data_IF_997197350577
#
_entry.id   IF_997197350577
#
_cell.length_a   1.000
_cell.length_b   1.000
_cell.length_c   1.000
_cell.angle_alpha   90.00
_cell.angle_beta   90.00
_cell.angle_gamma   90.00
#
_symmetry.space_group_name_H-M   'P 1'
#
loop_
_entity.id
_entity.type
_entity.pdbx_description
1 polymer ?
#
# COMPACT_ATOMS: atom_id res chain seq x y z
N UNK A 1 2.16 17.71 31.26
CA UNK A 1 1.61 19.24 30.76
C UNK A 1 2.64 19.55 29.49
N UNK A 2 3.92 19.06 29.57
CA UNK A 2 5.13 19.42 28.12
C UNK A 2 4.62 18.57 27.01
N UNK A 3 4.37 17.47 27.20
CA UNK A 3 4.39 16.39 26.30
C UNK A 3 2.73 16.68 25.34
N UNK A 4 1.37 17.00 26.12
CA UNK A 4 0.50 18.18 25.30
C UNK A 4 0.86 19.18 24.30
N UNK A 5 1.49 20.19 25.12
CA UNK A 5 1.89 21.32 24.51
C UNK A 5 2.58 21.26 23.31
N UNK A 6 3.83 19.94 23.20
CA UNK A 6 4.63 19.96 21.75
C UNK A 6 3.54 18.95 21.41
N UNK A 7 3.15 17.90 21.42
CA UNK A 7 2.19 17.42 20.10
C UNK A 7 1.22 18.68 19.62
N UNK A 8 0.42 19.92 20.16
CA UNK A 8 0.33 20.62 19.46
C UNK A 8 0.45 21.51 18.74
N UNK A 9 1.94 21.81 19.40
CA UNK A 9 2.98 22.83 18.27
C UNK A 9 2.66 22.06 17.63
N UNK A 10 3.30 20.34 16.96
CA UNK A 10 3.82 19.72 16.14
C UNK A 10 2.37 19.78 15.00
N UNK A 11 1.25 19.64 15.49
CA UNK A 11 -0.38 19.91 14.42
C UNK A 11 0.18 20.86 13.83
N UNK A 12 0.32 21.92 14.45
CA UNK A 12 0.27 23.40 14.27
C UNK A 12 1.06 23.79 12.85
N UNK A 13 2.64 23.20 13.04
CA UNK A 13 3.47 23.44 12.33
C UNK A 13 3.13 22.47 11.08
N UNK A 14 2.55 21.16 11.40
CA UNK A 14 2.10 20.53 10.24
C UNK A 14 1.39 20.66 8.97
N UNK A 15 0.19 21.80 9.94
CA UNK A 15 -0.93 22.40 8.93
C UNK A 15 -0.24 23.51 8.43
N UNK A 16 0.82 24.29 9.00
CA UNK A 16 1.49 25.02 8.12
C UNK A 16 2.33 24.43 7.41
N UNK A 17 3.44 23.80 7.01
CA UNK A 17 3.91 22.98 6.06
C UNK A 17 3.22 22.44 4.77
N UNK A 18 1.70 21.76 5.13
CA UNK A 18 1.22 21.41 4.32
C UNK A 18 -0.33 22.48 3.52
N UNK A 19 -0.11 23.49 4.41
CA UNK A 19 -0.59 25.06 3.44
C UNK A 19 0.66 25.56 2.25
N UNK A 20 2.08 25.18 2.39
CA UNK A 20 2.87 25.33 1.84
C UNK A 20 3.22 24.06 0.83
N UNK A 21 2.42 23.43 0.84
CA UNK A 21 2.38 21.81 -0.28
C UNK A 21 3.80 21.23 0.10
N UNK A 22 4.23 21.60 1.28
CA UNK A 22 5.14 20.56 1.92
C UNK A 22 4.91 19.36 2.98
N UNK A 23 4.27 18.24 2.04
CA UNK A 23 3.54 17.74 3.05
C UNK A 23 4.27 16.15 3.46
N UNK A 24 5.57 16.64 2.87
CA UNK A 24 6.60 15.40 3.28
C UNK A 24 7.11 15.93 4.22
N UNK A 25 7.64 16.80 4.29
CA UNK A 25 7.92 17.60 5.83
C UNK A 25 6.99 17.23 6.96
N UNK A 26 5.72 17.53 6.64
CA UNK A 26 4.87 17.32 7.67
C UNK A 26 4.72 16.13 8.13
N UNK A 27 4.96 14.88 7.19
CA UNK A 27 4.94 13.27 7.90
C UNK A 27 6.21 13.34 8.44
N UNK A 28 7.21 13.95 8.14
CA UNK A 28 8.72 13.96 8.91
C UNK A 28 7.97 14.43 10.26
N UNK A 29 7.89 15.44 10.75
CA UNK A 29 7.72 15.87 11.85
C UNK A 29 6.99 14.67 13.01
N UNK A 30 5.47 14.15 12.39
CA UNK A 30 5.14 12.94 13.11
C UNK A 30 5.71 11.55 13.12
N UNK A 31 6.48 11.56 12.41
CA UNK A 31 7.69 10.27 12.47
C UNK A 31 8.87 10.87 13.35
N UNK A 32 9.34 12.27 13.57
CA UNK A 32 9.82 11.92 14.71
C UNK A 32 9.21 12.39 16.22
N UNK A 33 8.37 12.91 16.25
CA UNK A 33 7.20 13.35 17.34
C UNK A 33 5.81 12.42 17.85
N UNK A 34 5.73 11.50 17.34
CA UNK A 34 4.87 10.67 17.08
C UNK A 34 3.36 11.33 16.74
N UNK A 35 2.64 10.22 16.50
CA UNK A 35 1.35 10.52 16.42
C UNK A 35 -0.29 10.08 16.78
N UNK A 36 -0.05 11.09 17.93
CA UNK A 36 -0.96 10.68 18.99
C UNK A 36 -3.00 10.50 18.25
N UNK A 37 -3.79 9.79 18.42
CA UNK A 37 -4.85 9.42 18.15
C UNK A 37 -5.84 10.59 18.53
N UNK A 38 -5.45 11.71 18.98
CA UNK A 38 -6.10 13.02 18.86
C UNK A 38 -6.94 13.35 17.83
N UNK A 39 -8.41 13.16 18.52
CA UNK A 39 -9.25 14.07 17.48
C UNK A 39 -9.40 15.81 16.48
N UNK A 40 -8.25 16.33 17.30
CA UNK A 40 -7.79 17.27 16.75
C UNK A 40 -7.22 17.23 15.69
N UNK A 41 -6.14 16.39 15.43
CA UNK A 41 -4.97 15.85 14.53
C UNK A 41 -5.75 15.19 13.42
N UNK A 42 -6.61 14.50 13.26
CA UNK A 42 -6.93 13.57 12.45
C UNK A 42 -7.67 14.18 11.06
N UNK A 43 -7.87 15.12 11.06
CA UNK A 43 -8.15 16.56 9.24
C UNK A 43 -6.62 16.77 8.84
N UNK A 44 -5.73 16.26 9.46
CA UNK A 44 -4.00 16.54 9.37
C UNK A 44 -3.46 15.53 8.76
N UNK A 45 -3.83 14.34 9.82
CA UNK A 45 -3.30 12.72 8.71
C UNK A 45 -3.93 12.49 7.69
N UNK A 46 -5.36 12.90 7.33
CA UNK A 46 -6.03 12.49 6.26
C UNK A 46 -5.52 13.36 5.46
N UNK A 47 -5.14 14.85 5.57
CA UNK A 47 -4.92 15.11 4.36
C UNK A 47 -3.03 14.62 3.62
N UNK A 48 -2.47 14.26 5.12
CA UNK A 48 -1.07 13.49 4.47
C UNK A 48 -1.68 12.85 3.53
N UNK A 49 -2.18 11.68 4.20
CA UNK A 49 -2.45 10.08 3.65
C UNK A 49 -3.12 10.22 2.46
N UNK A 50 -3.96 11.50 2.15
CA UNK A 50 -4.51 12.05 0.67
C UNK A 50 -3.38 12.64 -0.54
N UNK A 51 -2.37 13.36 -0.10
CA UNK A 51 -1.77 13.98 -0.40
C UNK A 51 -0.46 13.24 -1.18
N UNK A 52 0.23 12.29 -0.05
CA UNK A 52 1.02 11.13 -0.11
C UNK A 52 0.69 10.10 -1.34
N UNK A 53 -1.03 9.71 -1.43
CA UNK A 53 -1.63 8.89 -1.93
C UNK A 53 -1.39 9.85 -3.58
N UNK A 54 -1.73 10.58 -3.90
CA UNK A 54 -2.16 12.06 -4.91
C UNK A 54 -0.43 11.81 -5.86
N UNK A 55 1.03 12.14 -4.78
CA UNK A 55 1.82 12.36 -5.06
C UNK A 55 2.48 11.76 -6.05
N UNK A 56 2.79 12.45 -7.02
CA UNK A 56 3.86 12.15 -8.56
C UNK A 56 5.09 11.20 -7.92
N UNK A 57 5.36 10.19 -8.43
CA UNK A 57 7.00 9.70 -8.43
C UNK A 57 6.80 8.91 -7.48
N UNK A 58 5.81 8.30 -6.24
CA UNK A 58 5.70 7.60 -5.74
C UNK A 58 5.69 6.14 -5.99
N UNK A 59 5.72 5.83 -7.11
CA UNK A 59 5.00 4.28 -7.36
C UNK A 59 6.43 3.31 -7.50
N UNK A 60 7.71 3.89 -7.32
CA UNK A 60 8.59 2.95 -7.64
C UNK A 60 9.15 2.36 -6.65
N UNK A 61 10.55 1.15 -6.47
CA UNK A 61 10.74 0.83 -5.52
C UNK A 61 11.52 1.37 -4.83
N UNK A 62 12.34 2.84 -4.98
CA UNK A 62 12.98 4.08 -4.60
C UNK A 62 12.30 4.72 -3.46
N UNK A 63 10.65 4.53 -3.57
CA UNK A 63 9.82 5.16 -2.62
C UNK A 63 9.38 4.52 -1.39
N UNK A 64 10.15 3.41 -1.23
CA UNK A 64 9.66 2.44 -0.05
C UNK A 64 9.70 3.28 1.42
N UNK A 65 10.96 3.89 1.58
CA UNK A 65 10.91 4.80 3.22
C UNK A 65 9.86 5.57 3.05
N UNK A 66 9.32 6.82 2.27
CA UNK A 66 8.20 7.45 2.52
C UNK A 66 6.77 6.47 3.09
N UNK A 67 6.59 5.28 2.48
CA UNK A 67 5.53 4.44 2.53
C UNK A 67 5.73 3.96 3.61
N UNK A 68 7.14 3.38 4.14
CA UNK A 68 7.07 2.79 5.47
C UNK A 68 6.90 3.96 6.65
N UNK A 69 7.42 5.37 6.50
CA UNK A 69 7.65 6.06 7.54
C UNK A 69 5.87 6.79 7.39
N UNK A 70 5.03 6.79 6.39
CA UNK A 70 3.91 6.93 6.64
C UNK A 70 2.55 5.91 7.55
N UNK A 71 3.05 4.57 6.59
CA UNK A 71 2.75 3.17 7.42
C UNK A 71 2.77 3.32 9.07
N UNK A 72 4.08 3.29 9.31
CA UNK A 72 4.29 3.30 11.10
C UNK A 72 3.39 4.83 12.07
N UNK A 73 3.44 5.94 11.05
CA UNK A 73 2.64 6.79 11.55
C UNK A 73 0.89 6.73 11.96
N UNK A 74 0.29 5.80 10.37
CA UNK A 74 -0.48 5.70 10.79
C UNK A 74 -0.94 4.12 11.33
N UNK A 75 -0.14 3.37 11.87
CA UNK A 75 0.28 2.63 12.56
C UNK A 75 -0.25 2.74 14.48
N UNK A 76 0.42 3.52 14.55
CA UNK A 76 0.37 4.32 15.67
C UNK A 76 -1.21 5.06 15.72
N UNK A 77 -1.80 5.64 15.05
CA UNK A 77 -2.91 6.06 15.12
C UNK A 77 -4.06 5.23 15.30
N UNK A 78 -3.98 4.21 14.30
CA UNK A 78 -4.46 2.69 14.72
C UNK A 78 -4.60 1.98 16.02
N UNK A 79 -3.41 1.51 16.50
CA UNK A 79 -3.44 0.85 17.74
C UNK A 79 -3.89 1.89 18.88
N UNK A 80 -3.35 3.05 18.70
CA UNK A 80 -4.29 4.75 19.69
C UNK A 80 -5.45 4.46 19.88
N UNK A 81 -6.35 4.25 18.13
CA UNK A 81 -8.18 3.99 18.45
C UNK A 81 -8.75 2.81 18.85
N UNK A 82 -7.34 1.76 18.54
CA UNK A 82 -7.94 0.15 19.05
C UNK A 82 -8.12 0.14 20.64
N UNK A 83 -7.73 1.02 21.35
CA UNK A 83 -7.14 0.71 22.92
C UNK A 83 -8.12 1.94 23.49
N UNK A 84 -8.67 2.59 22.88
CA UNK A 84 -9.94 3.12 23.18
C UNK A 84 -11.51 2.99 23.08
N UNK A 85 -12.27 3.90 23.58
CA UNK A 85 -13.82 3.43 23.72
C UNK A 85 -14.48 3.22 21.97
N UNK A 86 -13.33 4.04 21.09
CA UNK A 86 -13.99 4.16 19.49
C UNK A 86 -13.52 2.75 18.49
N UNK A 87 -12.96 2.00 19.40
CA UNK A 87 -12.15 0.91 18.62
C UNK A 87 -13.30 0.23 17.46
N UNK A 88 -14.46 0.56 17.78
CA UNK A 88 -15.76 0.48 16.59
C UNK A 88 -16.33 1.27 15.77
N UNK A 89 -15.62 2.89 16.05
CA UNK A 89 -16.19 3.66 15.17
C UNK A 89 -15.90 3.37 14.18
N UNK A 90 -16.66 4.42 13.09
CA UNK A 90 -16.90 4.31 11.82
C UNK A 90 -15.54 4.76 10.79
N UNK A 91 -14.94 6.10 12.03
CA UNK A 91 -13.77 6.94 11.91
C UNK A 91 -12.48 5.54 12.09
N UNK A 92 -12.44 4.50 13.05
CA UNK A 92 -11.30 3.67 13.66
C UNK A 92 -11.19 3.27 11.93
N UNK A 93 -12.59 2.50 11.22
CA UNK A 93 -12.27 1.53 10.49
C UNK A 93 -12.15 2.48 9.17
N UNK A 94 -12.24 3.80 9.09
CA UNK A 94 -11.37 4.67 7.96
C UNK A 94 -10.37 4.55 8.11
N UNK A 95 -9.43 5.00 9.24
CA UNK A 95 -8.41 4.96 9.34
C UNK A 95 -7.37 3.48 9.25
N UNK A 96 -8.33 2.35 9.79
CA UNK A 96 -7.48 0.92 9.54
C UNK A 96 -8.04 0.62 7.94
N UNK A 97 -8.39 0.99 7.16
CA UNK A 97 -8.83 1.01 5.31
C UNK A 97 -7.43 1.98 4.81
N UNK A 98 -7.47 3.23 5.68
CA UNK A 98 -5.97 4.07 5.12
C UNK A 98 -4.68 3.27 5.40
N UNK A 99 -4.52 2.63 6.45
CA UNK A 99 -3.40 2.18 6.91
C UNK A 99 -3.28 0.59 6.21
N UNK A 100 -4.53 -0.04 5.69
CA UNK A 100 -3.90 -1.57 4.78
C UNK A 100 -3.38 -0.70 3.48
N UNK A 101 -3.81 0.25 2.88
CA UNK A 101 -3.76 0.90 1.56
C UNK A 101 -2.43 1.03 1.82
N UNK A 102 -1.87 1.96 3.10
CA UNK A 102 -0.31 2.22 2.88
C UNK A 102 0.78 1.08 2.85
N UNK A 103 -0.11 0.00 3.71
CA UNK A 103 0.76 -0.68 4.00
C UNK A 103 0.87 -1.72 2.80
N UNK A 104 0.12 -1.99 1.45
CA UNK A 104 0.02 -2.35 0.53
C UNK A 104 1.23 -1.63 -0.59
N UNK A 105 1.02 -0.26 -0.49
CA UNK A 105 2.15 0.72 -1.11
C UNK A 105 4.13 0.24 -0.61
N UNK A 106 3.72 0.57 1.08
CA UNK A 106 4.98 -0.07 1.40
C UNK A 106 5.63 -1.53 0.88
N UNK A 107 4.77 -2.76 1.23
CA UNK A 107 5.00 -3.71 0.75
C UNK A 107 4.97 -4.16 -0.99
N UNK A 108 5.04 -3.42 -1.71
CA UNK A 108 5.00 -3.53 -2.97
C UNK A 108 6.12 -2.51 -3.20
N UNK A 109 6.31 -1.68 -2.81
CA UNK A 109 7.99 -1.07 -3.31
C UNK A 109 9.09 -2.27 -2.60
N UNK A 110 8.87 -2.65 -1.86
CA UNK A 110 9.52 -3.54 -0.98
C UNK A 110 9.86 -5.07 -2.03
N UNK A 111 9.09 -5.15 -2.49
CA UNK A 111 9.06 -6.42 -3.36
C UNK A 111 9.64 -6.28 -4.90
N UNK A 112 9.21 -4.73 -4.96
CA UNK A 112 9.57 -4.20 -6.87
C UNK A 112 11.07 -4.42 -6.81
N UNK A 113 11.53 -4.09 -5.40
CA UNK A 113 13.57 -4.77 -4.90
C UNK A 113 13.75 -5.59 -5.97
N UNK A 114 13.08 -6.28 -5.60
CA UNK A 114 13.73 -7.67 -5.93
C UNK A 114 12.80 -9.00 -7.10
N UNK A 115 13.75 -9.07 -8.30
CA UNK A 115 12.88 -9.67 -9.58
C UNK A 115 11.66 -10.92 -9.08
N UNK A 116 12.19 -11.96 -8.24
CA UNK A 116 11.37 -12.94 -8.08
C UNK A 116 10.40 -12.60 -6.85
N UNK A 117 10.47 -11.24 -6.12
CA UNK A 117 9.01 -11.10 -6.20
C UNK A 117 7.84 -10.12 -7.00
N UNK A 118 8.34 -9.93 -7.95
CA UNK A 118 7.67 -9.23 -9.34
C UNK A 118 6.08 -9.84 -9.38
N UNK A 119 5.92 -10.89 -9.20
CA UNK A 119 4.19 -11.40 -9.05
C UNK A 119 3.88 -11.23 -8.18
N UNK A 120 4.34 -10.84 -6.95
CA UNK A 120 4.02 -10.19 -5.62
C UNK A 120 3.71 -8.55 -5.85
N UNK A 121 4.43 -8.20 -6.37
CA UNK A 121 4.43 -6.34 -6.57
C UNK A 121 2.94 -6.45 -7.42
N UNK A 122 2.37 -7.12 -8.65
CA UNK A 122 1.64 -6.86 -9.45
C UNK A 122 0.51 -6.85 -8.24
N UNK A 123 0.63 -8.39 -7.98
CA UNK A 123 -0.78 -8.75 -6.84
C UNK A 123 -1.13 -8.14 -6.04
N UNK A 124 -0.08 -6.72 -5.15
CA UNK A 124 -0.38 -6.34 -4.85
C UNK A 124 -1.18 -5.10 -5.15
N UNK A 125 -0.35 -4.19 -6.09
CA UNK A 125 -0.91 -3.50 -7.13
C UNK A 125 -2.25 -3.51 -7.76
N UNK A 126 -2.89 -4.84 -8.09
CA UNK A 126 -3.69 -5.05 -8.46
C UNK A 126 -5.23 -5.10 -7.16
N UNK A 127 -4.61 -6.08 -6.09
CA UNK A 127 -5.58 -5.51 -5.03
C UNK A 127 -5.40 -4.41 -4.75
N UNK A 128 -4.65 -2.90 -4.82
CA UNK A 128 -5.37 -1.63 -4.64
C UNK A 128 -6.28 -1.00 -5.40
N UNK A 129 -6.81 -1.90 -6.58
CA UNK A 129 -7.98 -1.39 -7.08
C UNK A 129 -9.21 -1.97 -6.47
N UNK A 130 -9.28 -2.19 -5.59
CA UNK A 130 -10.64 -2.29 -4.58
C UNK A 130 -10.74 -1.13 -3.34
N UNK A 131 -9.82 -0.31 -3.08
CA UNK A 131 -9.51 0.76 -2.33
C UNK A 131 -9.73 2.52 -3.70
N UNK A 132 -10.29 1.98 -4.69
CA UNK A 132 -10.74 3.26 -5.99
C UNK A 132 -11.25 4.39 -5.42
N UNK A 133 -12.50 4.57 -3.74
CA UNK A 133 -12.63 4.97 -3.21
C UNK A 133 -11.61 6.28 -2.40
N UNK A 134 -10.73 5.90 -2.46
CA UNK A 134 -9.38 6.76 -1.61
C UNK A 134 -8.09 6.45 -2.38
N UNK A 135 -7.54 5.78 -3.33
CA UNK A 135 -6.38 5.64 -3.93
C UNK A 135 -7.36 6.33 -5.61
N UNK A 136 -6.78 7.58 -6.40
CA UNK A 136 -7.55 8.11 -7.36
C UNK A 136 -7.28 6.71 -8.57
N UNK A 137 -8.95 6.45 -9.35
CA UNK A 137 -8.65 5.48 -9.85
C UNK A 137 -7.82 5.14 -11.05
N UNK A 138 -7.77 6.92 -11.89
CA UNK A 138 -6.54 6.60 -12.67
C UNK A 138 -5.39 6.13 -12.65
N UNK A 139 -4.71 6.44 -11.13
CA UNK A 139 -3.34 6.30 -10.49
C UNK A 139 -3.79 4.46 -10.31
N UNK A 140 -4.30 3.81 -9.82
CA UNK A 140 -4.79 2.57 -9.18
C UNK A 140 -4.81 1.83 -10.55
N UNK A 141 -5.47 1.90 -11.83
CA UNK A 141 -5.63 1.32 -13.11
C UNK A 141 -4.41 1.23 -13.78
N UNK A 142 -3.63 2.35 -13.61
CA UNK A 142 -2.38 2.75 -14.37
C UNK A 142 -0.98 1.62 -13.42
N UNK A 143 -1.00 1.78 -11.86
CA UNK A 143 -0.13 0.79 -11.35
C UNK A 143 -0.56 -0.23 -11.74
N UNK A 144 -1.47 -1.34 -11.26
CA UNK A 144 -2.25 -2.60 -11.60
C UNK A 144 -1.70 -3.17 -13.09
N UNK A 145 -1.99 -2.18 -14.14
CA UNK A 145 -1.89 -2.31 -15.53
C UNK A 145 -0.45 -2.51 -16.19
N UNK A 146 0.44 -1.51 -15.59
CA UNK A 146 2.19 -1.57 -15.84
C UNK A 146 2.56 -3.05 -14.82
N UNK A 147 2.07 -3.28 -13.62
CA UNK A 147 2.85 -4.26 -13.07
C UNK A 147 1.97 -5.54 -13.88
N UNK A 148 0.81 -5.58 -14.15
CA UNK A 148 0.50 -6.95 -14.55
C UNK A 148 1.24 -7.04 -16.06
N UNK A 149 1.43 -6.04 -16.92
CA UNK A 149 2.25 -6.26 -17.87
C UNK A 149 3.75 -6.28 -17.51
N UNK A 150 4.38 -6.03 -16.36
CA UNK A 150 5.70 -6.70 -16.16
C UNK A 150 6.06 -7.80 -15.98
N UNK A 151 5.03 -8.67 -15.52
CA UNK A 151 5.04 -9.93 -15.09
C UNK A 151 4.27 -11.08 -16.22
N UNK A 152 3.60 -10.47 -17.45
CA UNK A 152 2.86 -11.16 -18.63
C UNK A 152 2.03 -11.30 -18.13
N UNK A 153 0.97 -10.91 -17.67
CA UNK A 153 -0.04 -10.86 -17.39
C UNK A 153 -1.37 -9.89 -18.44
N UNK A 154 -0.70 -10.58 -19.81
CA UNK A 154 -1.08 -9.36 -20.66
C UNK A 154 -3.15 -9.25 -20.67
N UNK A 155 -3.89 -9.85 -20.66
CA UNK A 155 -4.99 -10.16 -20.58
C UNK A 155 -5.66 -9.16 -19.30
N UNK A 156 -4.70 -9.42 -17.97
CA UNK A 156 -5.21 -8.20 -17.20
C UNK A 156 -5.23 -7.05 -17.59
N UNK A 157 -3.62 -7.13 -17.65
CA UNK A 157 -3.00 -5.78 -18.23
C UNK A 157 -3.43 -4.70 -19.14
N UNK A 158 -4.02 -5.52 -20.15
CA UNK A 158 -4.90 -4.41 -21.49
C UNK A 158 -6.16 -4.37 -20.43
N UNK A 159 -6.59 -4.71 -19.91
CA UNK A 159 -7.91 -4.56 -19.30
C UNK A 159 -7.91 -3.34 -18.25
N UNK A 160 -6.69 -3.46 -17.53
CA UNK A 160 -6.46 -2.11 -16.68
C UNK A 160 -6.05 -1.49 -17.51
N UNK A 161 -5.15 -1.15 -18.20
CA UNK A 161 -4.56 -0.15 -18.90
C UNK A 161 -5.95 0.75 -20.33
N UNK A 162 -6.59 0.08 -20.80
CA UNK A 162 -7.75 0.74 -21.76
C UNK A 162 -8.80 1.33 -20.59
N UNK A 163 -9.00 0.87 -19.30
CA UNK A 163 -9.62 1.55 -18.19
C UNK A 163 -8.95 3.11 -17.69
N UNK A 164 -7.78 2.97 -17.80
CA UNK A 164 -6.82 3.93 -17.82
C UNK A 164 -6.80 5.27 -18.74
N UNK A 165 -6.99 4.76 -19.89
CA UNK A 165 -7.24 5.60 -21.10
C UNK A 165 -8.44 6.41 -21.01
N UNK A 166 -9.22 5.67 -20.53
CA UNK A 166 -10.79 6.26 -20.67
C UNK A 166 -10.84 7.02 -19.13
N UNK A 167 -9.70 7.12 -18.24
CA UNK A 167 -9.96 8.31 -16.92
C UNK A 167 -8.85 9.14 -16.88
N UNK A 168 -7.77 9.16 -18.03
CA UNK A 168 -6.47 10.02 -17.29
C UNK A 168 -6.33 10.66 -18.94
N UNK A 169 -6.32 11.95 -18.84
CA UNK A 169 -5.39 12.89 -20.10
C UNK A 169 -3.87 13.45 -19.68
N UNK A 170 -3.20 12.59 -19.12
CA UNK A 170 -1.76 12.69 -18.60
C UNK A 170 -0.83 12.40 -19.86
N UNK A 171 0.00 12.60 -19.22
CA UNK A 171 1.45 12.47 -20.64
C UNK A 171 1.90 11.29 -20.61
N UNK A 172 1.57 10.19 -19.99
CA UNK A 172 1.69 8.73 -19.51
C UNK A 172 0.50 7.97 -20.66
N UNK A 173 -0.49 8.59 -21.06
CA UNK A 173 -1.27 8.36 -22.11
C UNK A 173 -0.97 7.68 -23.45
N UNK A 174 -0.32 8.52 -24.20
CA UNK A 174 -0.04 8.21 -25.26
C UNK A 174 0.74 6.83 -25.10
N UNK A 175 1.71 6.76 -24.58
CA UNK A 175 2.84 5.16 -24.41
C UNK A 175 1.81 4.24 -23.85
N UNK A 176 0.80 4.23 -23.24
CA UNK A 176 -0.20 3.42 -22.82
C UNK A 176 -1.39 3.22 -24.26
N UNK A 177 -1.38 4.06 -24.91
CA UNK A 177 -2.67 4.15 -26.22
C UNK A 177 -1.73 3.44 -26.79
N UNK A 178 -0.55 3.47 -27.35
CA UNK A 178 0.80 2.74 -28.54
C UNK A 178 0.46 1.33 -28.20
N UNK A 179 0.92 1.66 -26.61
CA UNK A 179 0.57 -0.35 -26.48
C UNK A 179 -0.23 -1.09 -26.26
N UNK A 180 -2.05 -0.06 -26.00
CA UNK A 180 -3.00 -0.86 -26.17
C UNK A 180 -3.55 -1.08 -27.69
N UNK A 181 -2.88 -0.42 -28.77
CA UNK A 181 -3.48 -0.46 -30.30
C UNK A 181 -2.81 -1.52 -30.73
N UNK A 182 -1.26 -1.98 -30.49
CA UNK A 182 -0.31 -2.79 -30.60
C UNK A 182 -0.83 -4.33 -30.22
N UNK A 183 -1.53 -4.24 -28.87
CA UNK A 183 -1.80 -6.04 -28.42
C UNK A 183 -3.38 -6.03 -28.93
N UNK A 184 -4.22 -4.80 -28.99
CA UNK A 184 -5.66 -4.80 -29.58
C UNK A 184 -5.29 -5.67 -31.31
N UNK A 185 -4.69 -5.35 -32.41
CA UNK A 185 -4.23 -5.76 -33.15
C UNK A 185 -3.83 -7.02 -33.65
N UNK A 186 -2.99 -7.46 -32.83
CA UNK A 186 -2.36 -8.68 -32.95
C UNK A 186 -3.51 -9.64 -32.42
N UNK A 187 -4.86 -9.59 -32.04
CA UNK A 187 -5.73 -10.12 -31.51
C UNK A 187 -5.69 -11.82 -30.63
N UNK A 188 -4.13 -11.15 -29.80
CA UNK A 188 -4.00 -12.39 -28.84
C UNK A 188 -4.56 -12.52 -27.51
N UNK A 189 -5.13 -11.28 -27.15
CA UNK A 189 -5.64 -10.87 -25.58
C UNK A 189 -7.17 -10.63 -25.47
N UNK A 190 -7.74 -12.00 -24.83
CA UNK A 190 -9.35 -11.95 -24.72
C UNK A 190 -9.21 -10.61 -22.94
N UNK A 191 -10.38 -9.81 -23.85
CA UNK A 191 -10.51 -9.00 -22.96
C UNK A 191 -11.43 -8.90 -21.73
N UNK A 192 -10.94 -10.30 -20.95
CA UNK A 192 -11.53 -10.79 -20.08
C UNK A 192 -10.66 -10.55 -18.71
N UNK A 193 -11.36 -10.29 -17.73
CA UNK A 193 -10.33 -10.81 -16.25
C UNK A 193 -10.61 -11.81 -15.93
N UNK A 194 -9.60 -13.05 -15.63
CA UNK A 194 -9.68 -14.07 -15.30
C UNK A 194 -10.36 -14.26 -14.15
N UNK A 195 -11.31 -15.31 -13.67
CA UNK A 195 -12.26 -15.73 -12.47
C UNK A 195 -11.75 -15.85 -11.36
N UNK A 196 -10.32 -15.41 -11.31
CA UNK A 196 -9.04 -15.50 -10.27
C UNK A 196 -9.59 -15.59 -8.75
N UNK A 197 -9.27 -16.72 -8.91
CA UNK A 197 -9.31 -17.15 -7.19
C UNK A 197 -8.33 -16.47 -6.19
N UNK A 198 -7.15 -15.36 -6.77
CA UNK A 198 -6.00 -14.92 -6.23
C UNK A 198 -6.37 -14.12 -5.30
N UNK A 199 -7.17 -13.20 -5.54
CA UNK A 199 -8.00 -12.55 -4.29
C UNK A 199 -9.60 -12.27 -3.75
N UNK A 200 -10.18 -12.73 -2.72
CA UNK A 200 -9.41 -12.51 -2.02
C UNK A 200 -8.87 -13.72 -1.29
N UNK A 201 -8.30 -14.06 0.01
CA UNK A 201 -7.27 -15.48 0.55
C UNK A 201 -8.41 -16.27 0.16
N UNK A 202 -8.75 -17.12 -0.26
CA UNK A 202 -9.93 -18.17 -0.99
C UNK A 202 -9.31 -19.43 -0.01
N UNK A 203 -8.44 -19.91 -0.59
CA UNK A 203 -7.49 -21.44 -0.74
C UNK A 203 -6.22 -20.94 -0.17
N UNK A 204 -5.91 -22.34 0.57
CA UNK A 204 -4.15 -22.34 0.82
C UNK A 204 -4.13 -21.16 2.22
N UNK A 205 -4.98 -20.73 2.60
CA UNK A 205 -4.53 -19.69 4.00
C UNK A 205 -3.51 -19.68 4.90
N UNK A 206 -2.62 -18.90 5.35
CA UNK A 206 -2.07 -18.99 6.74
C UNK A 206 -2.92 -17.93 7.10
N UNK A 207 -3.15 -18.28 8.40
CA UNK A 207 -3.72 -17.21 9.66
C UNK A 207 -2.62 -16.94 10.49
N UNK A 208 -2.69 -15.69 10.52
CA UNK A 208 -2.21 -14.90 11.84
C UNK A 208 -2.46 -14.96 13.27
N UNK A 209 -1.46 -14.77 13.92
CA UNK A 209 -2.57 -14.43 15.52
C UNK A 209 -3.11 -13.58 15.57
N UNK A 210 -3.33 -12.54 15.19
CA UNK A 210 -4.38 -11.29 14.57
C UNK A 210 -5.33 -11.69 14.20
N UNK A 211 -6.96 -11.97 14.83
CA UNK A 211 -8.34 -12.09 13.96
C UNK A 211 -8.28 -11.72 12.56
N UNK A 212 -8.92 -12.33 11.35
CA UNK A 212 -9.18 -11.84 10.35
C UNK A 212 -7.84 -11.37 9.53
N UNK A 213 -6.63 -11.61 10.12
CA UNK A 213 -5.75 -11.48 9.05
C UNK A 213 -4.94 -13.27 8.84
N UNK A 214 -5.06 -12.87 7.28
CA UNK A 214 -4.49 -14.07 6.66
C UNK A 214 -3.49 -14.11 5.38
N UNK A 215 -2.97 -14.36 4.72
CA UNK A 215 -2.00 -14.90 3.76
C UNK A 215 -2.03 -15.76 3.32
N UNK A 216 -2.00 -16.00 1.69
CA UNK A 216 -1.97 -17.13 0.88
C UNK A 216 -0.52 -17.66 1.03
N UNK A 217 -0.51 -19.14 1.36
CA UNK A 217 0.73 -19.64 2.05
C UNK A 217 1.91 -19.78 0.90
N UNK A 218 1.68 -19.80 -0.32
CA UNK A 218 2.57 -19.38 -1.37
C UNK A 218 3.39 -18.32 -1.61
N UNK A 219 2.58 -17.18 -0.97
CA UNK A 219 2.64 -16.12 -1.43
C UNK A 219 3.40 -15.63 -0.26
N UNK A 220 3.26 -15.93 1.27
CA UNK A 220 4.00 -15.98 1.67
C UNK A 220 5.55 -16.35 2.07
N UNK A 221 5.11 -18.20 1.48
CA UNK A 221 6.84 -18.66 1.51
C UNK A 221 8.05 -18.05 0.81
N UNK A 222 7.09 -17.78 -0.49
CA UNK A 222 7.98 -17.07 -1.60
C UNK A 222 8.96 -15.68 -1.28
N UNK A 223 7.67 -14.35 -0.33
CA UNK A 223 8.10 -13.21 0.37
C UNK A 223 9.39 -13.56 1.53
N UNK A 224 9.32 -14.47 2.30
CA UNK A 224 10.07 -15.52 3.01
C UNK A 224 11.44 -15.70 2.41
N UNK A 225 11.30 -16.75 1.66
CA UNK A 225 12.45 -16.96 1.33
C UNK A 225 13.70 -15.75 0.44
N UNK A 226 12.60 -15.37 -0.24
CA UNK A 226 13.22 -13.95 -1.22
C UNK A 226 13.98 -13.26 0.10
N UNK A 227 13.07 -12.45 1.11
CA UNK A 227 13.42 -11.98 2.30
C UNK A 227 15.27 -12.60 2.74
N UNK A 228 15.57 -13.79 3.08
CA UNK A 228 16.20 -14.42 3.49
C UNK A 228 17.29 -14.53 2.43
N UNK A 229 17.35 -14.81 1.11
CA UNK A 229 18.33 -14.68 0.12
C UNK A 229 19.09 -13.31 0.25
N UNK A 230 18.00 -12.44 0.03
CA UNK A 230 18.21 -11.35 -0.62
C UNK A 230 19.04 -10.53 0.79
N UNK A 231 18.63 -10.48 1.51
CA UNK A 231 19.22 -9.78 3.21
C UNK A 231 18.67 -8.20 3.05
N UNK A 232 17.64 -7.87 1.83
CA UNK A 232 16.80 -6.47 1.60
C UNK A 232 15.78 -5.67 2.81
N UNK A 233 17.12 -5.00 3.63
CA UNK A 233 16.35 -3.93 4.58
C UNK A 233 14.87 -3.59 4.87
N UNK A 234 14.45 -3.79 3.27
CA UNK A 234 13.43 -3.17 3.16
C UNK A 234 11.82 -4.31 3.14
N UNK A 235 12.48 -5.34 2.75
CA UNK A 235 11.65 -7.12 2.96
C UNK A 235 11.84 -7.43 4.56
N UNK A 236 12.98 -6.79 4.97
CA UNK A 236 13.31 -7.25 6.71
C UNK A 236 11.97 -6.57 6.88
N UNK A 237 11.97 -5.07 6.98
CA UNK A 237 11.73 -4.16 7.87
C UNK A 237 10.08 -4.41 7.50
N UNK A 238 9.25 -4.79 6.23
CA UNK A 238 8.26 -5.76 6.49
C UNK A 238 7.64 -6.64 6.92
N UNK A 239 8.46 -7.49 7.12
CA UNK A 239 8.40 -8.95 7.93
C UNK A 239 8.30 -8.77 9.32
N UNK A 240 9.34 -7.71 10.04
CA UNK A 240 9.52 -7.63 11.35
C UNK A 240 7.95 -6.87 11.87
N UNK A 241 7.37 -5.77 10.79
CA UNK A 241 6.01 -5.00 11.08
C UNK A 241 5.04 -6.09 10.87
N UNK A 242 5.10 -7.25 9.75
CA UNK A 242 3.71 -8.13 10.09
C UNK A 242 3.79 -8.78 10.98
N UNK A 243 4.90 -9.19 12.14
CA UNK A 243 5.20 -10.15 13.15
C UNK A 243 4.77 -8.81 14.11
N UNK A 244 5.04 -7.78 14.04
CA UNK A 244 4.13 -6.78 15.05
C UNK A 244 2.84 -6.54 14.78
N UNK A 245 2.16 -6.35 14.13
CA UNK A 245 0.81 -5.88 13.79
C UNK A 245 -0.22 -7.08 13.17
N UNK A 246 0.26 -8.50 13.38
CA UNK A 246 -0.56 -9.17 12.91
C UNK A 246 -0.26 -10.73 13.81
N UNK A 247 1.13 -10.44 14.15
CA UNK A 247 1.59 -12.08 15.44
C UNK A 247 1.92 -12.92 14.25
N UNK A 248 3.17 -14.03 15.46
CA UNK A 248 3.58 -14.70 14.38
C UNK A 248 2.27 -15.92 13.97
N UNK A 249 2.37 -16.29 12.46
CA UNK A 249 1.65 -17.36 11.74
C UNK A 249 1.43 -18.44 12.59
N UNK A 250 0.03 -18.90 12.73
CA UNK A 250 -0.04 -20.37 13.49
C UNK A 250 0.22 -21.48 13.31
N UNK A 251 0.81 -21.81 12.29
CA UNK A 251 1.24 -23.03 11.02
C UNK A 251 2.31 -22.51 10.16
N UNK A 252 3.97 -21.97 10.73
CA UNK A 252 4.64 -21.64 10.28
C UNK A 252 4.71 -22.53 9.09
N UNK A 253 5.23 -22.66 8.13
CA UNK A 253 6.34 -23.70 7.42
C UNK A 253 7.73 -23.68 7.54
N UNK A 254 7.91 -22.28 8.45
CA UNK A 254 9.48 -21.61 8.73
C UNK A 254 9.97 -21.13 9.91
N UNK A 255 10.77 -21.44 10.79
CA UNK A 255 10.00 -20.90 12.27
C UNK A 255 11.25 -20.00 12.37
N UNK A 256 10.43 -18.48 12.72
CA UNK A 256 11.91 -17.17 13.17
C UNK A 256 12.32 -17.59 14.02
N UNK A 257 13.80 -17.69 14.56
CA UNK A 257 14.15 -17.40 15.67
C UNK A 257 14.68 -16.15 15.89
#
# INVERSE_FOLDING_TARGET
QGYEVLSKYVALYAANLIKDNNTLKALDLFCRYGAPANPQNFNIYKRIISDVISMAGLSSAESYHTWADLRDVLFEIVDGLGKGSAASSPLAQEFEVMFEIVHYYSTRCACMQHKSLDTLAAKLSISLLRHSDIVPCYKAFYEAGVAAKGVGWDNMAFVFLNRYLDLSEEEKREEVKEWVLAVSMDQKVEQVLPTDERYPVLRNKMEFKRPGKAANKEDWNKFIMATEVSHSPECQDVLRFLGNWCGAPQNPSYSFN
#
